data_IF_599536557364
#
_entry.id   IF_599536557364
#
_cell.length_a   1.000
_cell.length_b   1.000
_cell.length_c   1.000
_cell.angle_alpha   90.00
_cell.angle_beta   90.00
_cell.angle_gamma   90.00
#
_symmetry.space_group_name_H-M   'P 1'
#
loop_
_entity.id
_entity.type
_entity.pdbx_description
1 polymer ?
#
# COMPACT_ATOMS: atom_id res chain seq x y z
N UNK A 1 -25.55 14.84 -29.14
CA UNK A 1 -25.36 14.85 -27.61
C UNK A 1 -25.49 13.63 -27.17
N UNK A 2 -24.42 13.45 -26.56
CA UNK A 2 -22.77 14.37 -26.07
C UNK A 2 -21.95 13.69 -26.01
N UNK A 3 -20.57 14.56 -26.63
CA UNK A 3 -19.32 13.86 -26.64
C UNK A 3 -18.59 13.51 -25.13
N UNK A 4 -17.82 12.81 -25.17
CA UNK A 4 -17.26 12.11 -24.45
C UNK A 4 -16.15 13.49 -24.40
N UNK A 5 -15.87 13.79 -23.24
CA UNK A 5 -14.69 14.66 -23.03
C UNK A 5 -13.53 14.09 -22.78
N UNK A 6 -12.84 13.93 -23.60
CA UNK A 6 -11.49 13.37 -23.33
C UNK A 6 -10.26 13.86 -22.53
N UNK A 7 -10.24 13.39 -20.79
CA UNK A 7 -9.51 13.97 -19.96
C UNK A 7 -8.11 13.26 -20.32
N UNK A 8 -7.87 14.51 -21.36
CA UNK A 8 -5.87 14.92 -21.38
C UNK A 8 -5.09 15.42 -20.14
N UNK A 9 -4.92 14.44 -19.38
CA UNK A 9 -4.07 14.66 -18.11
C UNK A 9 -2.64 15.13 -18.75
N UNK A 10 -2.11 16.33 -18.40
CA UNK A 10 -0.76 17.14 -19.07
C UNK A 10 -0.24 17.10 -18.21
N UNK A 11 0.56 15.84 -17.95
CA UNK A 11 1.88 15.57 -16.82
C UNK A 11 3.00 16.50 -17.23
N UNK A 12 3.40 17.74 -17.06
CA UNK A 12 5.00 18.23 -17.53
C UNK A 12 5.92 17.27 -17.77
N UNK A 13 7.06 16.82 -18.81
CA UNK A 13 7.84 16.08 -18.94
C UNK A 13 8.92 15.87 -18.05
N UNK A 14 9.16 17.31 -17.31
CA UNK A 14 10.56 17.33 -16.11
C UNK A 14 9.96 16.40 -15.23
N UNK A 15 9.34 15.68 -14.71
CA UNK A 15 9.04 14.36 -14.10
C UNK A 15 8.84 13.21 -14.67
N UNK A 16 9.14 13.03 -15.71
CA UNK A 16 9.68 11.53 -16.00
C UNK A 16 10.90 10.96 -16.08
N UNK A 17 12.08 12.15 -15.93
CA UNK A 17 13.37 11.41 -15.77
C UNK A 17 13.51 10.63 -14.29
N UNK A 18 12.73 11.41 -13.57
CA UNK A 18 13.23 11.01 -11.96
C UNK A 18 12.00 9.88 -11.47
N UNK A 19 10.94 9.55 -12.39
CA UNK A 19 10.65 8.07 -12.08
C UNK A 19 10.97 6.93 -12.81
N UNK A 20 11.73 7.31 -13.67
CA UNK A 20 12.15 5.99 -14.31
C UNK A 20 13.26 5.09 -13.79
N UNK A 21 13.80 5.46 -12.15
CA UNK A 21 14.46 4.30 -11.49
C UNK A 21 13.55 4.05 -10.44
N UNK A 22 12.54 4.67 -10.36
CA UNK A 22 11.48 4.16 -9.03
C UNK A 22 10.30 3.97 -9.25
N UNK A 23 10.15 2.22 -9.34
CA UNK A 23 8.82 1.88 -9.40
C UNK A 23 8.31 1.82 -10.98
N UNK A 24 7.35 0.44 -11.65
CA UNK A 24 5.94 -0.14 -11.30
C UNK A 24 6.20 -1.58 -11.44
N UNK A 25 5.04 -1.87 -11.00
CA UNK A 25 3.76 -2.68 -12.16
C UNK A 25 2.95 -1.24 -12.26
N UNK A 26 1.97 -1.39 -13.44
CA UNK A 26 0.65 -0.45 -13.63
C UNK A 26 -0.38 -0.52 -12.59
N UNK A 27 -0.45 -1.85 -11.46
CA UNK A 27 -1.44 -1.78 -10.53
C UNK A 27 -1.34 -0.70 -9.58
N UNK A 28 -0.04 -0.66 -9.32
CA UNK A 28 0.63 0.17 -7.98
C UNK A 28 0.29 1.50 -8.33
N UNK A 29 0.42 2.03 -9.62
CA UNK A 29 -0.51 3.28 -10.24
C UNK A 29 -1.69 4.43 -9.59
N UNK A 30 -2.69 3.44 -9.23
CA UNK A 30 -3.97 3.46 -9.20
C UNK A 30 -4.75 3.04 -7.78
N UNK A 31 -3.79 2.53 -7.47
CA UNK A 31 -3.54 1.98 -5.63
C UNK A 31 -2.56 3.23 -4.80
N UNK A 32 -4.01 3.59 -4.17
CA UNK A 32 -3.16 4.95 -3.33
C UNK A 32 -2.56 4.25 -2.01
N UNK A 33 -1.48 3.18 -2.36
CA UNK A 33 -0.70 2.09 -1.58
C UNK A 33 -1.61 2.35 0.20
N UNK A 34 -2.58 1.41 -0.16
CA UNK A 34 -3.25 1.48 1.13
C UNK A 34 -2.05 0.24 2.00
N UNK A 35 -1.74 -0.46 1.00
CA UNK A 35 -0.82 -1.42 2.04
C UNK A 35 0.48 -0.78 2.77
N UNK A 36 0.81 -0.33 2.06
CA UNK A 36 2.17 0.85 2.92
C UNK A 36 1.37 1.68 3.65
N UNK A 37 0.21 2.22 3.82
CA UNK A 37 -0.18 3.16 5.04
C UNK A 37 -1.13 2.51 6.06
N UNK A 38 -1.54 1.07 5.49
CA UNK A 38 -2.35 -0.12 7.34
C UNK A 38 -1.62 -0.96 7.86
N UNK A 39 -0.60 -1.81 6.81
CA UNK A 39 -0.52 -2.80 7.66
C UNK A 39 0.98 -3.05 7.83
N UNK A 40 1.27 -3.73 8.83
CA UNK A 40 2.54 -4.13 9.46
C UNK A 40 3.24 -5.23 8.37
N UNK A 41 4.47 -4.77 7.69
CA UNK A 41 5.04 -5.93 7.26
C UNK A 41 5.64 -7.65 7.88
N UNK A 42 5.80 -8.22 7.81
CA UNK A 42 6.72 -9.09 8.73
C UNK A 42 7.74 -9.27 7.46
N UNK A 43 8.79 -9.54 8.33
CA UNK A 43 9.85 -9.95 7.36
C UNK A 43 10.25 -11.50 7.77
N UNK A 44 10.35 -13.07 6.10
CA UNK A 44 11.31 -13.41 6.57
C UNK A 44 12.31 -13.82 7.31
N UNK A 45 12.72 -14.74 7.51
CA UNK A 45 14.57 -14.82 8.42
C UNK A 45 15.36 -14.64 7.32
N UNK A 46 15.12 -15.26 5.89
CA UNK A 46 15.64 -15.05 4.48
C UNK A 46 15.95 -13.03 3.89
N UNK A 47 14.92 -13.10 4.25
CA UNK A 47 14.75 -11.25 4.18
C UNK A 47 15.77 -10.79 4.72
N UNK A 48 15.29 -11.19 6.33
CA UNK A 48 16.31 -10.19 7.74
C UNK A 48 17.94 -10.88 7.28
N UNK A 49 17.95 -12.00 7.00
CA UNK A 49 20.08 -12.40 6.74
C UNK A 49 20.27 -11.28 5.31
N UNK A 50 19.54 -10.95 4.66
CA UNK A 50 19.95 -10.48 3.26
C UNK A 50 19.97 -8.79 3.82
N UNK A 51 19.52 -8.17 4.27
CA UNK A 51 19.75 -6.98 4.73
C UNK A 51 19.34 -5.93 3.45
N UNK A 52 18.45 -6.61 3.06
CA UNK A 52 18.15 -5.32 1.77
C UNK A 52 17.13 -4.64 2.19
N UNK A 53 16.33 -4.60 3.55
CA UNK A 53 15.50 -3.65 4.22
C UNK A 53 15.97 -3.32 4.95
N UNK A 54 14.98 -1.96 5.23
CA UNK A 54 15.12 -1.26 6.71
C UNK A 54 14.15 -2.04 7.61
N UNK A 55 14.18 -2.47 8.58
CA UNK A 55 14.07 -3.44 9.76
C UNK A 55 14.10 -2.86 10.97
N UNK A 56 12.98 -3.00 11.82
CA UNK A 56 12.93 -3.24 13.29
C UNK A 56 12.39 -4.31 14.11
N UNK A 57 12.55 -4.82 15.10
CA UNK A 57 12.19 -5.59 15.61
C UNK A 57 10.93 -5.06 16.59
N UNK A 58 9.44 -6.22 16.42
CA UNK A 58 8.31 -5.71 17.40
C UNK A 58 8.08 -6.96 17.87
N UNK A 59 6.96 -6.43 19.22
CA UNK A 59 6.11 -7.90 19.90
C UNK A 59 5.12 -7.05 19.23
N UNK A 60 3.85 -8.09 19.24
CA UNK A 60 2.56 -7.83 19.10
C UNK A 60 1.62 -8.87 19.80
N UNK A 61 0.55 -8.67 19.56
CA UNK A 61 -0.69 -9.65 20.11
C UNK A 61 -1.16 -10.22 18.94
N UNK A 62 -1.52 -11.48 18.58
CA UNK A 62 -1.53 -12.23 17.54
C UNK A 62 -3.35 -12.17 18.07
N UNK A 63 -4.43 -11.13 17.63
CA UNK A 63 -5.58 -11.47 17.73
C UNK A 63 -6.35 -12.54 17.70
N UNK A 64 -5.54 -13.70 16.79
CA UNK A 64 -6.29 -15.33 16.56
C UNK A 64 -5.75 -15.96 17.73
N UNK A 65 -4.36 -16.56 18.15
CA UNK A 65 -4.19 -16.95 18.91
C UNK A 65 -4.15 -16.20 20.47
N UNK A 66 -4.45 -15.05 20.88
CA UNK A 66 -3.96 -14.71 22.00
C UNK A 66 -2.80 -14.51 22.80
N UNK A 67 -1.83 -14.74 21.80
CA UNK A 67 -0.37 -15.21 22.10
C UNK A 67 0.33 -13.82 21.62
N UNK A 68 1.87 -13.99 22.52
CA UNK A 68 2.17 -12.85 21.97
C UNK A 68 3.37 -13.07 20.93
N UNK A 69 3.59 -12.32 19.93
CA UNK A 69 4.62 -13.00 18.89
C UNK A 69 5.48 -11.64 18.44
N UNK A 70 6.52 -11.93 18.52
CA UNK A 70 7.86 -11.53 18.02
C UNK A 70 8.39 -11.99 16.71
N UNK A 71 9.33 -10.36 16.20
CA UNK A 71 9.62 -10.92 14.45
C UNK A 71 10.30 -9.80 14.11
N UNK A 72 11.24 -9.50 12.99
CA UNK A 72 11.42 -8.48 12.33
C UNK A 72 10.08 -7.85 11.49
N UNK A 73 9.84 -6.29 11.01
CA UNK A 73 8.87 -6.29 10.29
C UNK A 73 9.99 -5.19 9.85
N UNK A 74 9.26 -4.73 8.84
CA UNK A 74 9.81 -3.01 8.16
C UNK A 74 8.96 -2.34 8.61
N UNK A 75 10.32 -1.20 8.74
CA UNK A 75 10.63 0.32 9.61
C UNK A 75 9.40 0.95 9.06
N UNK A 76 8.69 1.49 9.62
CA UNK A 76 7.87 2.63 10.15
C UNK A 76 7.95 4.08 10.09
N UNK A 77 7.82 5.16 9.37
CA UNK A 77 7.75 6.37 9.57
C UNK A 77 7.14 6.93 11.01
N UNK A 78 7.67 7.85 11.51
CA UNK A 78 7.10 8.63 12.53
C UNK A 78 5.12 9.04 12.24
N UNK A 79 4.78 9.25 11.20
CA UNK A 79 3.55 9.08 11.20
C UNK A 79 2.67 7.50 10.90
N UNK A 80 3.51 6.64 11.24
CA UNK A 80 2.88 5.63 11.19
C UNK A 80 2.75 4.85 9.58
N UNK A 81 3.50 5.04 8.49
CA UNK A 81 3.46 4.78 7.37
C UNK A 81 4.87 3.77 7.08
N UNK A 82 4.50 3.29 6.20
CA UNK A 82 5.72 2.42 5.75
C UNK A 82 7.28 3.36 5.44
N UNK A 83 8.58 2.57 5.59
CA UNK A 83 9.40 3.46 5.16
C UNK A 83 9.66 3.80 3.97
N UNK A 84 9.22 2.98 3.09
CA UNK A 84 8.77 3.20 1.81
C UNK A 84 7.73 3.33 0.78
N UNK A 85 7.08 4.06 1.48
CA UNK A 85 5.78 4.83 1.11
C UNK A 85 6.65 6.28 0.11
N UNK A 86 6.53 6.34 -0.82
CA UNK A 86 6.50 7.34 -0.89
C UNK A 86 5.76 8.58 -0.93
N UNK A 87 6.08 10.17 -0.93
CA UNK A 87 5.36 11.09 -1.58
C UNK A 87 3.93 11.41 -2.07
N UNK A 88 4.09 10.23 -3.12
CA UNK A 88 3.14 10.27 -4.28
C UNK A 88 2.82 9.50 -4.23
N UNK A 89 2.62 8.73 -2.83
CA UNK A 89 1.68 7.45 -2.49
C UNK A 89 1.69 5.85 -3.46
N UNK A 90 2.98 5.87 -3.80
CA UNK A 90 3.91 4.30 -4.17
C UNK A 90 4.53 3.82 -3.61
N UNK A 91 4.95 2.38 -3.64
CA UNK A 91 5.82 1.89 -2.76
C UNK A 91 7.24 1.65 -4.15
N UNK A 92 8.13 2.66 -3.47
CA UNK A 92 9.37 2.29 -3.79
C UNK A 92 10.32 1.44 -4.23
N UNK A 93 9.97 0.00 -3.07
CA UNK A 93 10.58 -1.00 -3.78
C UNK A 93 9.73 -2.07 -4.24
N UNK A 94 8.70 -1.80 -5.05
CA UNK A 94 7.81 -2.38 -5.57
C UNK A 94 8.04 -3.94 -6.17
N UNK A 95 9.16 -4.22 -6.94
CA UNK A 95 9.73 -4.87 -7.52
C UNK A 95 10.39 -5.90 -6.58
N UNK A 96 11.19 -5.34 -5.43
CA UNK A 96 11.45 -6.00 -4.64
C UNK A 96 11.27 -6.56 -3.01
N UNK A 97 10.04 -6.26 -3.60
CA UNK A 97 8.71 -5.95 -2.17
C UNK A 97 8.98 -7.40 -1.37
N UNK A 98 9.00 -7.70 -0.32
CA UNK A 98 9.33 -8.99 0.76
C UNK A 98 7.90 -9.50 0.22
N UNK A 99 7.70 -10.33 0.61
CA UNK A 99 6.79 -11.71 0.45
C UNK A 99 5.50 -11.63 1.36
N UNK A 100 5.64 -10.71 2.12
CA UNK A 100 4.34 -10.38 2.53
C UNK A 100 3.42 -9.35 2.04
N UNK A 101 4.08 -8.37 1.30
CA UNK A 101 4.10 -7.25 0.58
C UNK A 101 3.28 -7.75 -0.98
N UNK A 102 4.07 -8.82 -1.26
CA UNK A 102 3.50 -9.89 -2.69
C UNK A 102 2.24 -10.61 -2.44
N UNK A 103 2.14 -10.55 -1.41
CA UNK A 103 0.66 -11.71 -0.83
C UNK A 103 -0.44 -11.06 -0.74
N UNK A 104 0.22 -9.65 -0.50
CA UNK A 104 -1.11 -7.92 0.08
C UNK A 104 -2.26 -8.44 -1.76
N UNK A 105 -3.35 -9.11 -1.79
CA UNK A 105 -4.22 -8.96 -2.87
C UNK A 105 -5.11 -7.08 -3.00
N UNK A 106 -3.61 -6.32 -3.72
CA UNK A 106 -4.48 -5.09 -4.24
C UNK A 106 -5.54 -5.13 -4.79
N UNK A 107 -5.86 -6.38 -5.77
CA UNK A 107 -7.47 -6.21 -6.86
C UNK A 107 -8.48 -6.17 -6.05
N UNK A 108 -8.22 -6.81 -4.62
CA UNK A 108 -9.59 -6.98 -3.93
C UNK A 108 -9.65 -6.28 -3.07
N UNK A 109 -9.18 -4.89 -2.30
CA UNK A 109 -9.41 -3.95 -1.92
C UNK A 109 -10.37 -2.48 -2.86
N UNK A 110 -9.89 -2.52 -4.51
CA UNK A 110 -10.97 -1.53 -5.10
C UNK A 110 -12.59 -2.29 -4.62
N UNK A 111 -12.80 -3.89 -4.80
CA UNK A 111 -14.12 -4.12 -4.87
C UNK A 111 -14.76 -3.91 -3.24
N UNK A 112 -14.08 -3.75 -2.06
CA UNK A 112 -14.71 -3.63 -0.90
C UNK A 112 -15.03 -2.01 -0.11
N UNK A 113 -14.62 -1.24 -1.17
CA UNK A 113 -14.61 0.56 -0.93
C UNK A 113 -15.62 0.57 -1.56
N UNK A 114 -16.15 0.06 -2.52
CA UNK A 114 -17.04 0.42 -3.62
C UNK A 114 -18.39 -0.10 -2.69
N UNK A 115 -18.40 -1.10 -2.13
CA UNK A 115 -19.78 -1.67 -1.02
C UNK A 115 -19.90 -1.06 -0.06
N UNK A 116 -18.69 -0.27 0.52
CA UNK A 116 -19.12 0.62 2.18
C UNK A 116 -19.60 2.02 1.95
N UNK A 117 -19.68 2.52 0.40
CA UNK A 117 -20.20 3.90 0.12
C UNK A 117 -21.69 3.91 0.09
N UNK A 118 -21.77 2.77 -0.77
CA UNK A 118 -23.41 2.61 -1.11
C UNK A 118 -24.19 2.24 0.50
N UNK A 119 -23.43 1.77 1.67
CA UNK A 119 -24.15 1.40 2.58
C UNK A 119 -24.59 2.82 3.27
N UNK A 120 -23.67 4.04 3.30
CA UNK A 120 -23.46 5.11 4.13
C UNK A 120 -24.79 5.99 3.44
N UNK A 121 -25.05 6.18 2.02
CA UNK A 121 -25.91 7.12 1.38
C UNK A 121 -27.55 6.51 1.77
N UNK A 122 -27.82 5.37 1.93
CA UNK A 122 -29.20 4.97 2.48
C UNK A 122 -29.84 5.20 4.25
N UNK A 123 -29.00 6.08 4.66
CA UNK A 123 -29.30 6.40 5.63
C UNK A 123 -29.65 7.38 6.41
N UNK A 124 -30.79 8.41 5.55
CA UNK A 124 -30.95 9.43 5.22
C UNK A 124 -32.08 10.01 5.32
N UNK A 125 -33.46 8.75 4.79
CA UNK A 125 -34.68 8.97 4.67
C UNK A 125 -35.55 8.30 5.49
N UNK A 126 -35.94 8.37 7.16
CA UNK A 126 -37.16 8.01 7.36
C UNK A 126 -37.92 9.37 8.12
N UNK A 127 -38.25 10.17 7.75
CA UNK A 127 -39.26 10.48 8.01
C UNK A 127 -40.82 10.00 8.73
#
# INVERSE_FOLDING_TARGET
MREMREFKVYYREEHREKLKETVTSDICFFCDAPCCKENFVPLTEEEVRSGAYEMEFKRWLDPKTGRMRSGWVLKRKPDGSCMYLTKFNLCSIWKRRPLACRLYACDKIRKGKEKRNENKDGSLSRQ
#
